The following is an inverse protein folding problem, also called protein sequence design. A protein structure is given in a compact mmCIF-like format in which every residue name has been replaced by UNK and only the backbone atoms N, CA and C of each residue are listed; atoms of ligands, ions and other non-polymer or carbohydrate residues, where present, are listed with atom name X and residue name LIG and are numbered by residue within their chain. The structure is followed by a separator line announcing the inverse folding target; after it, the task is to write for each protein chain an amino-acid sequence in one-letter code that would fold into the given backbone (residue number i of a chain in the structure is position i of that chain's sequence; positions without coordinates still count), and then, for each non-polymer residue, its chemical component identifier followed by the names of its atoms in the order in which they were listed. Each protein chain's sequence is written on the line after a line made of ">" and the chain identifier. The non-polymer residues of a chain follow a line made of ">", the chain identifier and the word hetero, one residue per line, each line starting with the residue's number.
data_IF_757617584317
#
_entry.id   IF_757617584317
#
_cell.length_a   1.000
_cell.length_b   1.000
_cell.length_c   1.000
_cell.angle_alpha   90.00
_cell.angle_beta   90.00
_cell.angle_gamma   90.00
#
_symmetry.space_group_name_H-M   'P 1'
#
loop_
_entity.id
_entity.type
_entity.pdbx_description
1 polymer ?
#
# COMPACT_ATOMS: atom_id res chain seq x y z
N UNK A 1 -14.52 -19.71 -1.12
CA UNK A 1 -14.99 -18.16 -1.51
C UNK A 1 -15.84 -17.48 -0.30
N UNK A 2 -14.46 -16.46 -0.06
CA UNK A 2 -15.71 -15.25 0.12
C UNK A 2 -16.98 -14.49 0.38
N UNK A 3 -17.66 -14.85 0.59
CA UNK A 3 -19.57 -14.43 -0.05
C UNK A 3 -19.25 -12.80 -0.31
N UNK A 4 -18.28 -12.37 0.95
CA UNK A 4 -18.15 -10.77 0.94
C UNK A 4 -16.92 -10.32 0.77
N UNK A 5 -16.47 -8.75 0.57
CA UNK A 5 -15.52 -8.73 1.11
C UNK A 5 -15.13 -8.21 2.64
N UNK A 6 -14.25 -8.49 3.08
CA UNK A 6 -13.50 -7.86 4.46
C UNK A 6 -14.23 -6.79 5.01
N UNK A 7 -14.47 -5.43 4.21
CA UNK A 7 -14.88 -4.19 4.58
C UNK A 7 -16.17 -4.45 4.61
N UNK A 8 -16.94 -5.29 3.68
CA UNK A 8 -18.82 -5.40 4.00
C UNK A 8 -19.13 -6.14 4.99
N UNK A 9 -18.41 -7.07 5.54
CA UNK A 9 -18.56 -7.71 6.49
C UNK A 9 -18.57 -7.01 7.65
N UNK A 10 -17.18 -6.40 7.75
CA UNK A 10 -17.11 -5.19 8.82
C UNK A 10 -18.05 -4.08 9.23
N UNK A 11 -18.63 -3.90 8.21
CA UNK A 11 -20.11 -3.07 8.06
C UNK A 11 -20.73 -3.80 8.71
N UNK A 12 -21.64 -4.55 8.16
CA UNK A 12 -22.19 -5.56 8.78
C UNK A 12 -22.50 -5.88 10.14
N UNK A 13 -20.97 -5.93 10.55
CA UNK A 13 -20.68 -6.05 12.18
C UNK A 13 -21.15 -4.62 13.09
N UNK A 14 -20.49 -3.35 12.37
CA UNK A 14 -21.25 -2.44 12.99
C UNK A 14 -22.84 -2.00 12.83
N UNK A 15 -23.35 -2.40 11.81
CA UNK A 15 -25.01 -1.94 11.54
C UNK A 15 -25.22 -2.91 12.68
N UNK A 16 -25.18 -4.21 12.73
CA UNK A 16 -25.58 -4.99 13.44
C UNK A 16 -25.35 -4.32 15.19
N UNK A 17 -24.30 -3.81 15.75
CA UNK A 17 -24.11 -3.21 16.63
C UNK A 17 -24.91 -2.21 16.91
N UNK A 18 -25.21 -1.26 16.01
CA UNK A 18 -25.77 -0.20 16.15
C UNK A 18 -27.30 -0.24 16.90
N UNK A 19 -27.94 -1.37 15.92
CA UNK A 19 -29.16 -1.80 15.77
C UNK A 19 -29.13 -2.17 17.37
N UNK A 20 -28.74 -2.95 17.38
CA UNK A 20 -28.92 -3.51 19.02
C UNK A 20 -28.88 -2.46 20.13
N UNK A 21 -28.13 -2.03 19.67
CA UNK A 21 -28.31 -0.76 20.66
C UNK A 21 -29.19 0.42 20.44
N UNK A 22 -29.68 0.43 19.43
CA UNK A 22 -31.20 1.31 18.82
C UNK A 22 -30.63 2.70 18.44
N UNK A 23 -29.11 2.60 18.18
CA UNK A 23 -28.36 3.82 17.14
C UNK A 23 -28.96 3.61 15.96
N UNK A 24 -28.98 5.08 16.03
CA UNK A 24 -29.42 5.40 13.99
C UNK A 24 -27.73 5.10 13.31
N UNK A 25 -27.86 3.92 12.32
CA UNK A 25 -26.84 3.69 11.72
C UNK A 25 -26.86 4.86 10.22
N UNK A 26 -25.65 5.17 10.57
CA UNK A 26 -24.87 6.30 9.87
C UNK A 26 -23.65 5.97 8.82
N UNK A 27 -24.41 5.77 7.20
CA UNK A 27 -23.08 4.90 6.38
C UNK A 27 -21.86 6.32 6.56
N UNK A 28 -20.86 6.22 6.49
CA UNK A 28 -19.70 7.14 6.17
C UNK A 28 -19.86 6.97 4.35
N UNK A 29 -19.10 8.04 3.96
CA UNK A 29 -18.82 8.56 2.68
C UNK A 29 -17.66 8.82 2.57
N UNK A 30 -17.39 8.44 1.16
CA UNK A 30 -15.78 8.60 0.62
C UNK A 30 -15.81 10.66 0.60
N UNK A 31 -14.52 10.91 1.10
CA UNK A 31 -13.51 10.03 1.11
C UNK A 31 -13.04 9.24 2.54
N UNK A 32 -12.93 8.49 3.08
CA UNK A 32 -12.99 7.31 4.37
C UNK A 32 -11.63 8.63 5.33
N UNK A 33 -10.37 8.44 4.36
CA UNK A 33 -9.45 9.12 4.93
C UNK A 33 -9.16 10.19 4.27
N UNK A 34 -8.65 11.25 4.87
CA UNK A 34 -8.43 12.68 4.32
C UNK A 34 -6.47 13.22 5.63
N UNK A 35 -5.74 14.06 4.63
CA UNK A 35 -4.84 14.43 5.33
C UNK A 35 -4.83 15.69 5.17
N UNK A 36 -3.99 16.38 6.05
CA UNK A 36 -3.79 17.84 5.55
C UNK A 36 -2.49 18.29 4.08
N UNK A 37 -2.27 18.83 3.28
CA UNK A 37 -2.09 18.72 2.12
C UNK A 37 -0.85 18.74 2.33
N UNK A 38 -0.48 19.92 3.29
CA UNK A 38 0.87 20.21 3.81
C UNK A 38 1.71 18.33 4.26
N UNK A 39 1.04 17.45 5.00
CA UNK A 39 1.80 16.49 5.48
C UNK A 39 1.74 15.42 4.26
N UNK A 40 0.90 15.41 3.34
CA UNK A 40 1.22 14.63 1.76
C UNK A 40 2.10 15.34 1.16
N UNK A 41 2.78 16.65 1.01
CA UNK A 41 3.56 17.24 0.55
C UNK A 41 4.68 17.13 1.17
N UNK A 42 4.63 17.40 2.67
CA UNK A 42 6.22 16.66 3.21
C UNK A 42 6.85 15.26 3.19
N UNK A 43 5.85 14.72 3.22
CA UNK A 43 6.27 13.12 2.96
C UNK A 43 6.43 12.81 1.68
N UNK A 44 5.68 13.03 0.33
CA UNK A 44 6.60 13.68 -0.91
C UNK A 44 7.98 14.01 -1.10
N UNK A 45 8.50 15.00 -0.18
CA UNK A 45 9.49 15.31 -0.62
C UNK A 45 10.29 14.63 0.37
N UNK A 46 10.03 13.74 1.80
CA UNK A 46 10.77 12.92 2.14
C UNK A 46 11.38 11.90 1.36
N UNK A 47 10.15 10.98 1.04
CA UNK A 47 10.51 10.31 0.15
C UNK A 47 10.98 10.54 -1.01
N UNK A 48 11.16 11.32 -1.71
CA UNK A 48 12.32 11.73 -2.77
C UNK A 48 13.88 11.92 -2.23
N UNK A 49 14.05 12.89 -1.21
CA UNK A 49 15.60 12.68 -0.75
C UNK A 49 15.82 11.50 -0.42
N UNK A 50 14.90 10.43 0.51
CA UNK A 50 15.48 9.19 1.00
C UNK A 50 15.55 8.28 0.53
N UNK A 51 15.07 7.88 -0.62
CA UNK A 51 15.07 7.12 -1.80
C UNK A 51 15.44 7.44 -3.07
N UNK A 52 15.93 8.43 -3.08
CA UNK A 52 16.25 9.00 -4.46
C UNK A 52 14.90 9.25 -5.74
N UNK A 53 13.76 9.23 -5.25
CA UNK A 53 12.82 9.12 -5.90
C UNK A 53 12.57 10.42 -7.17
N UNK A 54 12.06 10.12 -8.59
CA UNK A 54 12.01 11.28 -9.30
C UNK A 54 11.34 12.11 -9.02
N UNK A 55 10.99 13.46 -8.76
CA UNK A 55 9.82 14.29 -9.07
C UNK A 55 8.91 14.40 -10.01
N UNK A 56 9.42 14.12 -11.14
CA UNK A 56 8.87 14.21 -12.73
C UNK A 56 8.35 12.66 -13.15
N UNK A 57 8.56 12.14 -12.39
CA UNK A 57 8.39 10.28 -12.41
C UNK A 57 6.92 9.76 -11.59
N UNK A 58 5.95 9.31 -12.14
CA UNK A 58 4.95 8.76 -11.47
C UNK A 58 5.65 7.55 -10.40
N UNK A 59 4.91 7.39 -9.18
CA UNK A 59 5.46 6.19 -8.24
C UNK A 59 4.13 5.24 -8.49
N UNK A 60 4.62 3.81 -8.48
CA UNK A 60 3.98 2.72 -8.38
C UNK A 60 4.31 2.27 -6.75
N UNK A 61 3.26 2.39 -5.63
CA UNK A 61 3.63 1.09 -4.58
C UNK A 61 3.12 0.35 -4.88
N UNK A 62 4.22 -0.82 -4.37
CA UNK A 62 3.37 -2.50 -4.45
C UNK A 62 4.30 -2.92 -2.79
N UNK A 63 2.93 -3.65 -2.56
CA UNK A 63 3.28 -4.20 -1.52
C UNK A 63 3.06 -5.65 -1.75
N UNK A 64 4.38 -6.27 -1.41
CA UNK A 64 4.15 -8.29 -2.27
C UNK A 64 3.69 -9.26 -0.46
N UNK A 65 3.68 -8.13 0.16
CA UNK A 65 3.07 -9.15 1.48
C UNK A 65 1.75 -9.23 1.42
N UNK A 66 0.70 -9.79 2.23
CA UNK A 66 -0.58 -10.99 2.77
C UNK A 66 -0.95 -10.77 3.66
N UNK A 67 0.23 -10.62 5.10
CA UNK A 67 -0.41 -11.08 6.26
C UNK A 67 -0.90 -12.28 6.56
N UNK A 68 -0.90 -13.39 5.45
CA UNK A 68 -0.96 -14.90 5.46
C UNK A 68 -2.90 -14.89 5.19
N UNK A 69 -3.22 -13.55 5.21
CA UNK A 69 -4.96 -13.66 4.95
C UNK A 69 -5.26 -13.43 3.64
N UNK A 70 -5.06 -14.17 2.66
CA UNK A 70 -5.32 -14.60 1.26
C UNK A 70 -4.25 -15.24 0.31
N UNK A 71 -4.83 -15.72 -0.63
CA UNK A 71 -3.78 -15.94 -1.69
C UNK A 71 -3.41 -14.93 -2.55
N UNK A 72 -1.58 -14.93 -2.63
CA UNK A 72 -1.28 -14.16 -3.11
C UNK A 72 -0.80 -14.29 -4.75
N UNK A 73 -0.19 -13.74 -5.06
CA UNK A 73 1.05 -13.60 -6.46
C UNK A 73 2.44 -14.44 -5.62
N UNK A 74 2.93 -15.40 -6.39
CA UNK A 74 4.48 -15.07 -6.04
C UNK A 74 5.27 -14.08 -5.84
N UNK A 75 6.65 -14.32 -5.59
CA UNK A 75 7.45 -13.08 -5.80
C UNK A 75 7.72 -13.30 -7.04
N UNK A 76 8.03 -14.28 -7.88
CA UNK A 76 8.11 -14.23 -9.12
C UNK A 76 7.48 -13.44 -10.23
N UNK A 77 5.94 -14.13 -9.94
CA UNK A 77 4.90 -13.51 -10.53
C UNK A 77 4.68 -11.66 -10.17
N UNK A 78 5.07 -11.71 -9.03
CA UNK A 78 5.34 -9.85 -8.88
C UNK A 78 6.63 -9.46 -9.98
N UNK A 79 7.49 -9.94 -10.04
CA UNK A 79 8.93 -9.21 -10.61
C UNK A 79 8.41 -9.45 -12.23
N UNK A 80 7.72 -9.69 -12.61
CA UNK A 80 7.32 -10.31 -14.64
C UNK A 80 6.15 -9.08 -14.29
N UNK A 81 5.03 -8.75 -13.14
CA UNK A 81 4.39 -6.88 -12.48
C UNK A 81 5.17 -6.21 -13.25
N UNK A 82 6.21 -6.34 -11.99
CA UNK A 82 6.72 -5.04 -12.11
C UNK A 82 7.42 -4.71 -13.50
N UNK A 83 8.36 -5.79 -13.95
CA UNK A 83 8.58 -5.52 -15.07
C UNK A 83 8.09 -5.04 -16.52
N UNK A 84 6.80 -5.36 -16.33
CA UNK A 84 6.07 -4.84 -17.09
C UNK A 84 5.22 -3.55 -17.27
N UNK A 85 5.09 -3.07 -16.29
CA UNK A 85 4.70 -2.06 -15.76
C UNK A 85 5.84 -0.87 -15.87
N UNK A 86 7.14 -1.45 -15.72
CA UNK A 86 8.51 -0.24 -16.26
C UNK A 86 9.02 -0.46 -17.77
N UNK A 87 8.33 -1.55 -18.31
CA UNK A 87 8.60 -1.35 -19.25
C UNK A 87 7.31 -0.25 -20.78
N UNK A 88 6.03 -0.37 -19.96
CA UNK A 88 5.44 0.45 -20.66
C UNK A 88 5.37 1.77 -19.92
N UNK A 89 5.60 2.24 -18.81
CA UNK A 89 5.40 3.48 -18.22
C UNK A 89 7.00 4.35 -17.84
N UNK A 90 6.94 5.16 -17.71
CA UNK A 90 8.13 5.87 -17.11
C UNK A 90 7.73 6.39 -15.77
N UNK A 91 8.14 5.40 -14.62
CA UNK A 91 7.96 5.19 -13.43
C UNK A 91 9.13 4.83 -12.83
N UNK A 92 8.73 5.18 -11.28
CA UNK A 92 9.34 4.29 -10.03
C UNK A 92 8.63 3.55 -9.66
N UNK A 93 8.84 2.42 -9.01
CA UNK A 93 8.13 1.26 -8.47
C UNK A 93 9.10 1.18 -6.91
N UNK A 94 8.20 1.81 -5.64
CA UNK A 94 8.70 1.76 -4.16
C UNK A 94 7.61 0.34 -3.41
N UNK A 95 8.80 -0.90 -3.55
CA UNK A 95 8.26 -2.32 -2.87
C UNK A 95 8.13 -1.75 -0.95
N UNK A 96 7.28 -2.10 -0.74
CA UNK A 96 6.71 -1.42 0.61
C UNK A 96 7.10 -2.95 1.57
N UNK A 97 6.80 -3.01 2.59
CA UNK A 97 6.77 -4.09 3.75
C UNK A 97 6.33 -3.69 5.03
N UNK A 98 5.50 -4.60 5.76
CA UNK A 98 5.10 -4.34 6.89
C UNK A 98 6.13 -5.22 7.68
N UNK A 99 5.60 -5.23 9.44
CA UNK A 99 6.52 -5.77 9.78
C UNK A 99 7.04 -6.95 9.86
N UNK A 100 8.12 -7.75 9.53
CA UNK A 100 8.68 -8.80 9.13
C UNK A 100 8.80 -9.31 7.92
N UNK A 101 8.20 -8.34 6.91
CA UNK A 101 8.23 -8.55 5.50
C UNK A 101 9.25 -7.97 4.67
N UNK A 102 10.38 -7.30 5.36
CA UNK A 102 11.69 -6.63 4.71
C UNK A 102 12.50 -7.60 3.79
N UNK A 103 12.61 -8.64 4.49
CA UNK A 103 13.61 -9.52 3.16
C UNK A 103 12.42 -9.82 1.70
N UNK A 104 11.26 -10.06 2.03
CA UNK A 104 10.77 -10.51 0.80
C UNK A 104 10.48 -9.10 0.10
N UNK A 105 10.56 -7.75 0.00
CA UNK A 105 10.32 -6.84 -0.48
C UNK A 105 11.93 -6.59 -0.99
N UNK A 106 13.40 -6.93 -0.28
CA UNK A 106 14.14 -6.78 -1.09
C UNK A 106 14.55 -8.12 -1.70
N UNK A 107 14.41 -9.31 -1.32
CA UNK A 107 14.08 -10.30 -2.77
C UNK A 107 13.53 -10.09 -3.93
N UNK A 108 12.50 -9.26 -3.76
CA UNK A 108 11.66 -9.08 -5.15
C UNK A 108 12.16 -7.83 -6.01
N UNK A 109 12.84 -7.04 -5.01
CA UNK A 109 13.81 -6.03 -5.21
C UNK A 109 15.40 -7.02 -6.59
N UNK A 110 15.67 -7.35 -5.51
CA UNK A 110 16.38 -8.35 -6.48
C UNK A 110 16.18 -9.20 -7.92
N UNK A 111 15.17 -9.70 -7.76
CA UNK A 111 14.78 -10.69 -8.88
C UNK A 111 13.92 -9.18 -10.04
N UNK A 112 13.53 -8.37 -9.59
CA UNK A 112 13.33 -7.26 -10.68
C UNK A 112 15.04 -6.83 -11.28
N UNK A 113 15.82 -6.49 -10.54
CA UNK A 113 16.75 -6.03 -11.04
C UNK A 113 17.08 -4.68 -11.83
N UNK A 114 16.23 -3.75 -11.12
CA UNK A 114 15.90 -2.26 -11.89
C UNK A 114 16.02 -1.35 -11.00
N UNK A 115 16.85 -0.18 -11.51
CA UNK A 115 17.57 1.27 -10.77
C UNK A 115 16.41 1.89 -10.29
N UNK A 116 15.34 1.64 -11.25
CA UNK A 116 14.16 2.57 -10.92
C UNK A 116 13.12 2.18 -9.90
N UNK A 117 13.68 0.65 -9.33
CA UNK A 117 12.54 -0.19 -7.94
C UNK A 117 13.42 0.17 -6.90
N UNK A 118 12.83 0.64 -5.93
CA UNK A 118 13.74 1.10 -4.18
C UNK A 118 12.55 0.52 -3.38
N UNK A 119 13.42 0.14 -2.42
CA UNK A 119 12.68 -0.74 -1.39
C UNK A 119 12.39 0.69 0.02
N UNK A 120 11.17 0.84 0.59
CA UNK A 120 10.29 1.47 1.51
C UNK A 120 10.10 0.34 2.43
N UNK A 121 11.00 -0.08 3.17
CA UNK A 121 10.71 -0.86 4.50
C UNK A 121 10.94 -0.43 5.82
N UNK A 122 11.01 0.88 5.79
CA UNK A 122 11.38 1.58 7.30
C UNK A 122 10.72 3.33 7.13
N UNK A 123 9.43 2.88 7.70
CA UNK A 123 8.91 4.09 7.74
C UNK A 123 8.65 4.41 9.62
N UNK A 124 8.27 5.48 9.91
CA UNK A 124 8.23 6.34 11.52
C UNK A 124 6.24 5.28 11.96
N UNK A 125 5.88 4.15 11.29
CA UNK A 125 4.67 3.77 11.83
C UNK A 125 3.93 3.86 10.74
N UNK A 126 2.35 3.59 10.90
CA UNK A 126 1.82 3.65 9.89
C UNK A 126 0.70 5.16 9.45
N UNK A 127 0.70 5.98 10.73
CA UNK A 127 0.55 7.02 9.83
C UNK A 127 1.86 7.94 9.02
N UNK A 128 2.74 7.81 9.38
CA UNK A 128 4.06 8.11 8.40
C UNK A 128 3.69 7.48 6.87
N UNK A 129 3.39 6.43 7.23
CA UNK A 129 2.69 5.76 6.19
C UNK A 129 1.87 6.13 4.95
N UNK A 130 0.80 6.66 6.16
CA UNK A 130 -0.86 6.85 5.18
C UNK A 130 -0.41 7.85 5.23
N UNK A 131 0.73 9.02 4.65
CA UNK A 131 1.00 10.35 4.04
C UNK A 131 1.70 10.13 2.81
N UNK A 132 2.39 8.57 2.64
CA UNK A 132 3.23 8.55 0.95
C UNK A 132 2.33 8.61 0.07
#
# INVERSE_FOLDING_TARGET
>A
RSEKSEAEYNQDLVRAFLQKHNMPVVEPKPPYLTFEKSAVENQRVFLQESLGLSANKKWIFVHSGSGGSATNLSLAQYADLIKGLLAEFDCNVVLTAGPGESENAHELAALVNDLRVVVYDKNKGLVDFAHS
#
